data_IF_087058029087
#
_entry.id   IF_087058029087
#
_cell.length_a   1.000
_cell.length_b   1.000
_cell.length_c   1.000
_cell.angle_alpha   90.00
_cell.angle_beta   90.00
_cell.angle_gamma   90.00
#
_symmetry.space_group_name_H-M   'P 1'
#
loop_
_entity.id
_entity.type
_entity.pdbx_description
1 polymer ?
#
# COMPACT_ATOMS: atom_id res chain seq x y z
N UNK A 1 3.02 -11.70 -36.28
CA UNK A 1 2.00 -11.71 -35.70
C UNK A 1 1.49 -13.47 -35.70
N UNK A 2 1.17 -13.48 -34.17
CA UNK A 2 0.52 -14.76 -33.99
C UNK A 2 -0.72 -14.96 -34.37
N UNK A 3 -1.19 -16.12 -34.28
CA UNK A 3 -2.69 -16.37 -34.78
C UNK A 3 -3.14 -17.08 -33.81
N UNK A 4 -4.87 -16.40 -33.76
CA UNK A 4 -5.96 -17.55 -32.48
C UNK A 4 -5.09 -17.39 -31.26
N UNK A 5 -5.23 -18.33 -30.73
CA UNK A 5 -5.48 -18.31 -28.70
C UNK A 5 -4.00 -17.91 -28.12
N UNK A 6 -3.24 -17.70 -28.99
CA UNK A 6 -1.47 -17.67 -28.64
C UNK A 6 -1.34 -16.22 -28.64
N UNK A 7 -1.90 -15.67 -29.66
CA UNK A 7 -2.10 -13.91 -29.68
C UNK A 7 -3.12 -13.40 -28.49
N UNK A 8 -4.17 -14.12 -28.26
CA UNK A 8 -4.98 -13.80 -27.67
C UNK A 8 -4.25 -13.68 -25.84
N UNK A 9 -3.64 -14.61 -25.89
CA UNK A 9 -2.81 -14.73 -25.00
C UNK A 9 -1.39 -13.74 -24.59
N UNK A 10 -0.74 -13.55 -25.50
CA UNK A 10 -0.38 -12.44 -25.89
C UNK A 10 -0.83 -11.00 -25.50
N UNK A 11 -1.75 -10.96 -25.85
CA UNK A 11 -2.60 -9.38 -25.75
C UNK A 11 -3.20 -9.45 -24.35
N UNK A 12 -3.92 -10.53 -23.92
CA UNK A 12 -4.21 -10.23 -22.41
C UNK A 12 -2.64 -9.99 -21.48
N UNK A 13 -2.15 -10.58 -21.07
CA UNK A 13 -0.36 -10.21 -20.69
C UNK A 13 0.04 -9.06 -21.15
N UNK A 14 -0.17 -8.35 -21.96
CA UNK A 14 0.52 -7.29 -22.51
C UNK A 14 -0.58 -6.29 -21.40
N UNK A 15 -1.68 -6.51 -21.49
CA UNK A 15 -2.64 -5.33 -20.68
C UNK A 15 -2.31 -5.37 -19.48
N UNK A 16 -1.20 -6.19 -18.68
CA UNK A 16 -0.68 -6.18 -16.86
C UNK A 16 0.36 -4.68 -16.87
N UNK A 17 0.31 -4.47 -15.93
CA UNK A 17 1.12 -3.26 -15.57
C UNK A 17 2.58 -3.86 -15.80
N UNK A 18 3.31 -3.06 -16.63
CA UNK A 18 4.88 -3.26 -16.38
C UNK A 18 5.06 -4.34 -17.57
N UNK A 19 4.16 -4.74 -18.28
CA UNK A 19 4.32 -6.08 -19.02
C UNK A 19 4.33 -5.58 -20.32
N UNK A 20 5.36 -5.01 -21.05
CA UNK A 20 5.82 -4.51 -22.44
C UNK A 20 5.72 -5.69 -23.01
N UNK A 21 5.32 -5.57 -24.86
CA UNK A 21 4.90 -6.91 -25.94
C UNK A 21 6.09 -7.92 -25.77
N UNK A 22 7.15 -7.27 -25.36
CA UNK A 22 8.40 -8.14 -25.44
C UNK A 22 8.52 -9.71 -24.35
N UNK A 23 7.93 -8.92 -23.57
CA UNK A 23 7.84 -9.64 -22.14
C UNK A 23 6.64 -10.15 -22.10
N UNK A 24 4.97 -9.74 -22.71
CA UNK A 24 3.95 -10.40 -22.94
C UNK A 24 4.44 -12.07 -23.51
N UNK A 25 5.18 -12.00 -24.58
CA UNK A 25 5.58 -12.93 -26.04
C UNK A 25 6.41 -13.46 -25.15
N UNK A 26 7.30 -13.29 -24.36
CA UNK A 26 8.23 -14.52 -23.64
C UNK A 26 7.50 -15.10 -22.59
N UNK A 27 6.54 -14.80 -22.13
CA UNK A 27 5.71 -15.00 -20.84
C UNK A 27 4.98 -16.15 -21.93
N UNK A 28 3.80 -15.95 -22.87
CA UNK A 28 3.20 -16.97 -23.31
C UNK A 28 3.91 -18.35 -24.00
N UNK A 29 5.31 -17.60 -24.60
CA UNK A 29 6.15 -18.82 -25.03
C UNK A 29 6.10 -19.73 -23.95
N UNK A 30 6.61 -19.26 -22.54
CA UNK A 30 6.89 -20.23 -21.32
C UNK A 30 5.74 -21.06 -21.21
N UNK A 31 4.69 -20.15 -20.87
CA UNK A 31 3.15 -20.83 -20.56
C UNK A 31 3.38 -21.94 -21.57
N UNK A 32 3.49 -21.82 -22.78
CA UNK A 32 2.97 -23.28 -23.74
C UNK A 32 4.36 -23.91 -23.46
N UNK A 33 5.70 -24.47 -23.24
CA UNK A 33 6.54 -25.12 -22.72
C UNK A 33 6.43 -25.67 -21.32
N UNK A 34 5.59 -25.00 -20.45
CA UNK A 34 5.33 -25.53 -19.46
C UNK A 34 4.27 -26.71 -19.31
N UNK A 35 4.49 -27.48 -18.24
CA UNK A 35 3.65 -28.61 -17.92
C UNK A 35 1.87 -28.42 -17.67
N UNK A 36 1.13 -28.89 -18.52
CA UNK A 36 -0.55 -28.43 -18.32
C UNK A 36 -0.71 -28.11 -16.77
N UNK A 37 -0.67 -28.76 -16.32
CA UNK A 37 -0.51 -28.87 -14.90
C UNK A 37 -0.70 -27.35 -14.09
N UNK A 38 0.70 -26.77 -14.67
CA UNK A 38 1.08 -25.61 -14.17
C UNK A 38 0.59 -24.52 -14.43
N UNK A 39 0.33 -24.59 -16.24
CA UNK A 39 -0.63 -23.80 -16.77
C UNK A 39 -2.07 -23.51 -15.93
N UNK A 40 -2.89 -24.71 -15.99
CA UNK A 40 -4.27 -25.04 -15.22
C UNK A 40 -4.02 -24.10 -13.49
N UNK A 41 -3.23 -24.70 -12.98
CA UNK A 41 -3.00 -24.25 -11.52
C UNK A 41 -2.85 -22.62 -11.67
N UNK A 42 -2.39 -22.11 -12.72
CA UNK A 42 -1.85 -20.47 -12.42
C UNK A 42 -3.42 -20.01 -12.98
N UNK A 43 -4.19 -20.36 -14.12
CA UNK A 43 -5.35 -20.16 -14.26
C UNK A 43 -6.41 -20.19 -13.10
N UNK A 44 -6.52 -21.71 -12.00
CA UNK A 44 -7.45 -21.43 -11.19
C UNK A 44 -7.17 -20.68 -10.08
N UNK A 45 -5.74 -20.00 -9.68
CA UNK A 45 -5.43 -19.37 -8.49
C UNK A 45 -5.74 -18.04 -8.91
N UNK A 46 -5.67 -17.48 -10.09
CA UNK A 46 -6.05 -16.09 -10.98
C UNK A 46 -7.50 -15.81 -10.07
N UNK A 47 -8.54 -16.81 -10.66
CA UNK A 47 -9.68 -17.30 -10.31
C UNK A 47 -10.23 -17.02 -8.66
N UNK A 48 -9.56 -18.00 -8.46
CA UNK A 48 -9.90 -18.05 -6.87
C UNK A 48 -9.44 -16.68 -6.14
N UNK A 49 -8.79 -15.81 -6.43
CA UNK A 49 -7.97 -14.50 -6.05
C UNK A 49 -9.65 -13.96 -6.52
N UNK A 50 -9.80 -13.61 -7.14
CA UNK A 50 -10.70 -12.28 -7.62
C UNK A 50 -12.11 -13.23 -6.74
N UNK A 51 -12.32 -14.71 -6.44
CA UNK A 51 -13.96 -14.82 -5.95
C UNK A 51 -13.37 -14.53 -4.64
N UNK A 52 -12.65 -15.25 -3.66
CA UNK A 52 -12.43 -15.07 -2.48
C UNK A 52 -11.97 -14.08 -1.63
N UNK A 53 -10.79 -13.38 -2.45
CA UNK A 53 -10.13 -12.32 -1.77
C UNK A 53 -11.13 -10.60 -1.59
N UNK A 54 -10.86 -10.26 -0.37
CA UNK A 54 -11.36 -8.92 -0.31
C UNK A 54 -11.25 -7.73 0.60
N UNK A 55 -11.67 -6.97 0.58
CA UNK A 55 -10.92 -5.90 1.59
C UNK A 55 -11.89 -5.84 2.81
N UNK A 56 -10.71 -6.12 3.81
CA UNK A 56 -11.59 -6.15 5.68
C UNK A 56 -12.01 -4.94 5.88
N UNK A 57 -13.30 -5.47 6.07
CA UNK A 57 -14.30 -4.34 6.47
C UNK A 57 -13.95 -3.37 7.97
N UNK A 58 -13.13 -3.50 8.56
CA UNK A 58 -12.20 -2.24 9.54
C UNK A 58 -11.41 -1.66 8.84
N UNK A 59 -10.60 -2.22 8.38
CA UNK A 59 -8.97 -1.59 8.05
C UNK A 59 -8.87 -1.26 6.20
N UNK A 60 -9.79 -1.64 5.41
CA UNK A 60 -9.38 -1.78 3.97
C UNK A 60 -7.86 -2.90 3.51
N UNK A 61 -7.38 -3.64 4.09
CA UNK A 61 -6.53 -4.57 3.84
C UNK A 61 -7.24 -6.20 3.43
N UNK A 62 -6.21 -6.58 2.54
CA UNK A 62 -6.55 -7.39 1.24
C UNK A 62 -6.75 -8.48 2.77
N UNK A 63 -7.87 -9.52 2.29
CA UNK A 63 -8.17 -11.03 3.22
C UNK A 63 -9.07 -11.74 2.69
N UNK A 64 -9.29 -12.87 2.96
CA UNK A 64 -10.37 -13.85 2.20
C UNK A 64 -11.59 -13.68 3.35
N UNK A 65 -12.01 -13.48 4.69
CA UNK A 65 -12.36 -13.17 5.81
C UNK A 65 -12.73 -11.91 6.41
N UNK A 66 -14.00 -11.48 6.70
CA UNK A 66 -14.50 -10.17 6.58
C UNK A 66 -13.86 -9.31 7.20
N UNK A 67 -12.93 -9.80 8.74
CA UNK A 67 -11.42 -9.04 8.78
C UNK A 67 -10.43 -9.33 9.01
N UNK A 68 -9.47 -8.78 8.47
CA UNK A 68 -7.90 -9.81 8.54
C UNK A 68 -7.64 -10.13 9.56
N UNK A 69 -5.85 -10.84 9.53
CA UNK A 69 -5.67 -11.25 10.94
C UNK A 69 -5.52 -10.18 11.57
N UNK A 70 -4.45 -9.00 10.89
CA UNK A 70 -4.43 -7.69 12.22
C UNK A 70 -5.60 -7.24 12.84
N UNK A 71 -6.67 -7.00 12.21
CA UNK A 71 -7.77 -6.73 13.01
C UNK A 71 -8.31 -7.51 14.18
N UNK A 72 -7.98 -8.43 13.95
CA UNK A 72 -8.34 -9.52 14.61
C UNK A 72 -7.76 -9.95 15.90
N UNK A 73 -6.22 -10.04 15.47
CA UNK A 73 -4.96 -9.93 16.43
C UNK A 73 -5.47 -8.65 18.03
N UNK A 74 -5.64 -9.77 19.23
CA UNK A 74 -6.03 -8.85 20.71
C UNK A 74 -4.73 -8.73 21.11
N UNK A 75 -3.44 -8.95 20.51
CA UNK A 75 -2.47 -8.15 21.14
C UNK A 75 -1.75 -7.13 20.89
N UNK A 76 -2.23 -6.49 19.94
CA UNK A 76 -2.34 -5.52 19.16
C UNK A 76 -2.49 -4.45 19.94
N UNK A 77 -2.01 -3.25 19.23
CA UNK A 77 -2.32 -2.17 20.38
C UNK A 77 -3.24 -0.93 19.97
N UNK A 78 -4.50 -0.99 20.56
CA UNK A 78 -5.96 -0.81 19.71
C UNK A 78 -5.38 0.76 19.53
N UNK A 79 -4.61 1.59 20.17
CA UNK A 79 -5.25 2.81 20.34
C UNK A 79 -4.37 3.31 19.45
N UNK A 80 -3.23 3.18 18.67
CA UNK A 80 -2.47 3.79 17.53
C UNK A 80 -2.87 3.28 15.82
N UNK A 81 -3.23 3.87 15.33
CA UNK A 81 -3.52 3.47 13.93
C UNK A 81 -2.56 4.24 12.88
N UNK A 82 -1.62 3.15 12.16
CA UNK A 82 -1.02 3.97 11.15
C UNK A 82 -1.25 3.49 9.36
N UNK A 83 -1.86 4.52 8.98
CA UNK A 83 -2.32 5.01 7.87
C UNK A 83 -1.86 5.12 6.87
N UNK A 84 -2.13 3.86 5.56
CA UNK A 84 -1.38 3.42 4.60
C UNK A 84 -2.25 3.99 3.31
N UNK A 85 -1.24 3.95 1.95
CA UNK A 85 -1.82 4.00 0.96
C UNK A 85 -2.59 2.39 0.47
N UNK A 86 -2.10 1.77 0.58
CA UNK A 86 -2.20 0.30 -0.11
C UNK A 86 -1.97 -1.04 0.84
N UNK A 87 -2.27 -1.89 0.50
CA UNK A 87 -2.20 -2.92 1.26
C UNK A 87 -0.40 -3.77 1.41
N UNK A 88 0.17 -3.65 0.29
CA UNK A 88 1.44 -3.90 0.07
C UNK A 88 2.14 -3.17 0.85
N UNK A 89 1.90 -1.43 1.11
CA UNK A 89 2.46 -0.89 2.33
C UNK A 89 2.37 -1.74 3.94
N UNK A 90 1.48 -2.11 4.04
CA UNK A 90 0.97 -2.86 5.48
C UNK A 90 1.91 -3.99 5.47
N UNK A 91 2.30 -4.77 4.55
CA UNK A 91 3.43 -6.08 4.39
C UNK A 91 4.76 -5.13 4.58
N UNK A 92 5.02 -4.02 3.96
CA UNK A 92 6.48 -3.71 4.46
C UNK A 92 6.47 -3.71 5.62
N UNK A 93 5.78 -2.69 6.14
CA UNK A 93 5.70 -2.30 7.66
C UNK A 93 5.89 -3.71 8.84
N UNK A 94 4.43 -4.90 8.62
CA UNK A 94 4.60 -5.64 9.59
C UNK A 94 6.12 -6.67 9.25
N UNK A 95 7.13 -6.34 8.18
CA UNK A 95 7.91 -7.17 8.09
C UNK A 95 9.26 -6.37 9.04
N UNK A 96 9.27 -5.13 9.53
CA UNK A 96 10.25 -4.62 10.50
C UNK A 96 9.86 -5.00 11.58
N UNK A 97 8.91 -5.52 12.16
CA UNK A 97 8.58 -5.83 12.55
C UNK A 97 8.45 -5.08 14.44
N UNK A 98 8.76 -3.77 14.23
CA UNK A 98 8.52 -2.82 14.83
C UNK A 98 6.87 -2.31 15.46
N UNK A 99 6.21 -1.91 14.32
CA UNK A 99 4.55 -1.70 14.60
C UNK A 99 3.91 -2.88 15.17
N UNK A 100 3.35 -2.55 16.21
CA UNK A 100 2.34 -3.02 16.89
C UNK A 100 0.75 -2.57 17.09
N UNK A 101 0.79 -1.71 16.29
CA UNK A 101 -0.62 -0.94 16.05
C UNK A 101 -1.68 -1.73 15.14
N UNK A 102 -2.54 -0.68 14.94
CA UNK A 102 -3.55 -1.33 13.84
C UNK A 102 -3.25 -0.54 12.41
N UNK A 103 -3.66 -1.01 11.52
CA UNK A 103 -3.55 -0.45 10.21
C UNK A 103 -5.06 0.12 9.67
N UNK A 104 -4.87 1.21 8.62
CA UNK A 104 -6.10 1.83 7.38
C UNK A 104 -5.60 2.16 6.54
N UNK A 105 -5.82 1.30 5.51
CA UNK A 105 -5.77 1.39 4.11
C UNK A 105 -6.48 2.16 3.17
N UNK A 106 -5.98 3.29 2.58
CA UNK A 106 -6.98 4.18 2.26
C UNK A 106 -7.34 3.69 0.71
N UNK A 107 -6.77 2.82 0.13
CA UNK A 107 -6.91 2.36 -1.48
C UNK A 107 -6.60 3.27 -2.40
N UNK A 108 -5.04 4.16 -2.08
CA UNK A 108 -4.54 5.07 -2.78
C UNK A 108 -4.65 6.16 -2.45
N UNK A 109 -3.99 7.02 -2.68
CA UNK A 109 -3.40 8.56 -2.69
C UNK A 109 -4.14 9.79 -3.50
N UNK A 110 -4.31 10.89 -2.90
CA UNK A 110 -5.16 11.93 -3.36
C UNK A 110 -4.05 12.19 -5.15
N UNK A 111 -5.01 12.35 -5.88
CA UNK A 111 -3.79 12.15 -7.33
C UNK A 111 -4.75 13.33 -8.38
N UNK A 112 -4.90 14.63 -8.77
CA UNK A 112 -5.77 15.58 -9.42
C UNK A 112 -5.39 14.45 -10.86
N UNK A 113 -4.14 14.83 -11.19
CA UNK A 113 -3.37 14.38 -12.46
C UNK A 113 -4.19 13.14 -12.93
N UNK A 114 -4.68 11.86 -11.92
CA UNK A 114 -5.86 11.20 -12.32
C UNK A 114 -6.84 10.79 -12.13
N UNK A 115 -7.57 12.03 -11.57
CA UNK A 115 -8.73 12.49 -11.35
C UNK A 115 -8.89 11.60 -9.82
N UNK A 116 -8.50 11.06 -9.05
CA UNK A 116 -8.57 10.37 -7.62
C UNK A 116 -8.88 11.79 -6.72
N UNK A 117 -9.74 12.11 -6.19
CA UNK A 117 -10.01 13.10 -5.18
C UNK A 117 -10.43 12.38 -3.89
N UNK A 118 -10.62 12.93 -2.54
CA UNK A 118 -10.60 12.18 -1.13
C UNK A 118 -12.10 11.51 -1.13
N UNK A 119 -12.60 11.55 -1.71
CA UNK A 119 -13.96 10.73 -1.72
C UNK A 119 -14.09 9.78 -2.40
N UNK A 120 -13.14 9.03 -3.36
CA UNK A 120 -12.67 7.80 -3.87
C UNK A 120 -11.70 7.10 -2.79
N UNK A 121 -11.30 7.52 -2.01
CA UNK A 121 -10.36 7.18 -0.77
C UNK A 121 -11.28 6.51 0.37
N UNK A 122 -10.83 5.94 1.15
CA UNK A 122 -11.28 5.55 2.25
C UNK A 122 -11.26 5.94 3.46
N UNK A 123 -11.54 7.32 3.28
CA UNK A 123 -10.85 8.59 4.45
C UNK A 123 -11.99 8.62 5.64
N UNK A 124 -13.38 8.62 4.96
CA UNK A 124 -14.72 8.65 5.44
C UNK A 124 -14.49 7.44 6.49
N UNK A 125 -14.24 6.79 6.13
CA UNK A 125 -13.92 5.37 7.29
C UNK A 125 -13.23 5.28 8.35
N UNK A 126 -11.87 6.07 7.83
CA UNK A 126 -11.09 6.11 8.79
C UNK A 126 -11.48 7.31 10.10
N UNK A 127 -12.40 8.20 9.34
CA UNK A 127 -12.91 9.20 10.58
C UNK A 127 -13.87 8.76 11.20
N UNK A 128 -15.18 7.52 11.08
CA UNK A 128 -15.81 7.30 11.57
C UNK A 128 -15.22 5.96 12.50
N UNK A 129 -13.89 4.99 12.43
CA UNK A 129 -12.94 4.43 12.94
C UNK A 129 -13.00 5.53 14.05
N UNK A 130 -12.12 6.50 14.09
CA UNK A 130 -11.86 7.49 14.62
C UNK A 130 -12.83 7.92 16.00
N UNK A 131 -14.47 8.35 15.45
CA UNK A 131 -15.36 8.35 16.58
C UNK A 131 -15.80 7.54 17.51
N UNK A 132 -15.66 5.85 17.12
CA UNK A 132 -16.08 4.73 17.71
C UNK A 132 -14.76 4.01 18.64
N UNK A 133 -13.46 4.49 18.34
CA UNK A 133 -12.87 3.81 19.17
C UNK A 133 -11.69 5.15 20.03
N UNK A 134 -11.26 4.11 20.90
CA UNK A 134 -10.51 4.96 21.87
C UNK A 134 -8.76 5.11 20.90
N UNK A 135 -8.39 5.78 20.10
CA UNK A 135 -7.31 6.19 19.40
C UNK A 135 -6.84 7.44 20.16
N UNK A 136 -5.73 7.50 20.17
CA UNK A 136 -4.61 7.95 20.85
C UNK A 136 -3.50 8.71 19.87
N UNK A 137 -3.10 7.98 19.00
CA UNK A 137 -2.22 8.17 18.33
C UNK A 137 -2.58 7.94 16.53
N UNK A 138 -2.32 8.42 15.75
CA UNK A 138 -2.34 8.27 14.04
C UNK A 138 -1.12 8.81 13.33
N UNK A 139 -0.47 7.45 12.89
CA UNK A 139 0.71 7.38 11.97
C UNK A 139 0.29 7.77 10.71
N UNK A 140 0.71 8.60 9.61
CA UNK A 140 0.43 9.06 8.52
C UNK A 140 1.11 8.70 7.78
N UNK A 141 1.49 7.34 6.96
CA UNK A 141 3.02 6.20 6.27
C UNK A 141 2.14 6.43 4.90
N UNK A 142 2.15 7.73 4.36
CA UNK A 142 2.01 7.59 2.95
C UNK A 142 3.14 7.72 2.50
N UNK A 143 3.52 7.27 1.12
CA UNK A 143 4.35 7.68 0.36
C UNK A 143 5.33 8.59 0.11
N UNK A 144 6.69 9.00 0.27
CA UNK A 144 7.35 10.19 0.45
C UNK A 144 7.10 10.77 -1.14
N UNK A 145 6.19 10.52 -1.96
CA UNK A 145 6.02 11.47 -3.34
C UNK A 145 5.23 12.60 -3.17
N UNK A 146 4.81 13.24 -4.41
CA UNK A 146 4.18 14.40 -4.44
C UNK A 146 2.27 14.24 -3.77
N UNK A 147 2.09 12.88 -4.69
CA UNK A 147 0.60 12.43 -4.38
C UNK A 147 0.83 11.87 -2.77
N UNK A 148 1.83 11.57 -1.85
CA UNK A 148 1.77 11.18 -1.20
C UNK A 148 1.75 12.16 0.02
N UNK A 149 2.46 13.21 -0.19
CA UNK A 149 2.57 14.57 0.69
C UNK A 149 1.17 15.17 0.47
N UNK A 150 0.79 15.35 -0.44
CA UNK A 150 -0.90 15.90 -0.80
C UNK A 150 -1.42 15.43 0.17
N UNK A 151 -1.83 14.03 -0.04
CA UNK A 151 -2.71 13.29 0.83
C UNK A 151 -2.55 13.13 2.32
N UNK A 152 -1.01 12.92 2.65
CA UNK A 152 -0.89 13.49 4.67
C UNK A 152 -1.57 14.70 4.80
N UNK A 153 -0.90 15.90 4.24
CA UNK A 153 -1.26 17.19 4.05
C UNK A 153 -2.81 17.18 4.46
N UNK A 154 -3.93 16.74 3.69
CA UNK A 154 -4.76 16.51 3.25
C UNK A 154 -5.74 15.96 4.96
N UNK A 155 -4.66 15.04 4.93
CA UNK A 155 -5.23 13.85 6.35
C UNK A 155 -5.20 14.55 7.70
N UNK A 156 -3.98 15.68 8.02
CA UNK A 156 -3.73 16.20 9.01
C UNK A 156 -4.45 17.45 9.24
N UNK A 157 -5.03 17.97 7.98
CA UNK A 157 -5.96 19.29 8.36
C UNK A 157 -7.07 18.36 8.78
N UNK A 158 -7.28 17.29 8.06
CA UNK A 158 -8.80 16.45 8.64
C UNK A 158 -8.90 15.92 10.20
N UNK A 159 -8.20 15.42 10.79
CA UNK A 159 -7.66 14.89 11.96
C UNK A 159 -6.90 16.18 13.16
N UNK A 160 -6.79 17.08 12.53
CA UNK A 160 -5.97 18.43 13.68
C UNK A 160 -7.55 18.43 14.67
N UNK A 161 -8.49 18.80 14.23
CA UNK A 161 -9.82 18.94 15.19
C UNK A 161 -10.15 18.23 16.40
N UNK A 162 -9.51 16.89 15.87
CA UNK A 162 -9.67 15.67 16.66
C UNK A 162 -9.07 15.58 18.16
N UNK A 163 -8.02 16.98 18.47
CA UNK A 163 -7.02 16.51 19.41
C UNK A 163 -6.12 15.29 19.58
N UNK A 164 -6.35 14.17 18.82
CA UNK A 164 -5.35 12.72 19.00
C UNK A 164 -3.99 13.57 18.42
N UNK A 165 -2.83 12.62 18.92
CA UNK A 165 -1.48 12.32 18.46
C UNK A 165 -1.78 12.27 16.78
N UNK A 166 -0.98 13.37 15.94
CA UNK A 166 -0.58 13.00 14.42
C UNK A 166 0.96 13.16 14.64
N UNK A 167 1.40 11.85 13.68
CA UNK A 167 2.64 11.55 13.34
C UNK A 167 2.74 10.80 12.11
N UNK A 168 4.39 11.50 11.46
CA UNK A 168 4.47 11.04 10.29
C UNK A 168 6.07 10.07 10.05
N UNK A 169 5.99 8.95 10.01
CA UNK A 169 7.54 8.51 9.38
C UNK A 169 8.31 9.04 9.37
N UNK A 170 9.57 8.66 9.90
CA UNK A 170 11.11 9.61 9.53
C UNK A 170 11.59 9.64 8.35
N UNK A 171 11.52 10.81 7.77
CA UNK A 171 12.25 10.43 6.63
C UNK A 171 14.04 10.86 6.69
N UNK A 172 14.86 10.54 5.67
CA UNK A 172 16.34 10.75 6.15
C UNK A 172 17.07 9.81 5.22
N UNK A 173 18.32 9.95 5.45
CA UNK A 173 19.42 9.16 5.00
C UNK A 173 18.93 8.04 5.17
N UNK A 174 19.13 6.86 3.80
CA UNK A 174 19.25 5.20 4.10
C UNK A 174 20.47 4.52 4.63
N UNK A 175 20.09 3.81 5.32
CA UNK A 175 20.97 2.76 6.06
C UNK A 175 21.86 2.12 5.20
N UNK A 176 23.11 2.66 5.47
CA UNK A 176 24.25 1.65 4.58
C UNK A 176 24.43 2.36 3.18
N UNK A 177 23.85 3.72 2.98
CA UNK A 177 24.59 5.04 1.52
C UNK A 177 25.39 5.85 2.46
N UNK A 178 26.49 6.01 1.57
CA UNK A 178 26.93 7.21 1.54
C UNK A 178 26.59 8.85 1.54
N UNK A 179 26.62 9.63 2.40
CA UNK A 179 26.54 10.71 2.39
C UNK A 179 26.43 11.78 0.41
N UNK A 180 27.34 11.38 0.19
CA UNK A 180 27.72 12.27 -1.26
C UNK A 180 26.51 11.72 -2.43
N UNK A 181 25.96 10.25 -1.93
CA UNK A 181 24.97 10.15 -3.18
C UNK A 181 23.47 10.63 -2.83
N UNK A 182 23.85 11.47 -1.41
CA UNK A 182 22.17 11.64 -1.35
C UNK A 182 21.75 12.85 -1.76
N UNK A 183 20.75 12.68 -2.51
CA UNK A 183 20.27 14.07 -3.12
C UNK A 183 20.10 15.13 -2.48
N UNK A 184 19.81 16.57 -2.55
CA UNK A 184 19.96 17.54 -1.90
C UNK A 184 18.19 17.41 -1.38
N UNK A 185 17.18 17.02 -1.61
CA UNK A 185 15.86 16.76 -0.92
C UNK A 185 16.16 16.15 0.57
N UNK A 186 16.61 14.75 0.30
CA UNK A 186 17.04 13.78 1.03
C UNK A 186 18.22 14.48 2.55
N UNK A 187 18.98 15.03 1.82
CA UNK A 187 19.72 15.74 3.15
C UNK A 187 19.05 16.68 3.88
N UNK A 188 18.43 17.64 3.23
CA UNK A 188 17.51 18.53 3.60
C UNK A 188 16.33 17.94 4.46
N UNK A 189 15.68 17.09 4.45
CA UNK A 189 14.41 16.06 5.08
C UNK A 189 15.70 16.02 6.17
N UNK A 190 16.49 15.21 5.97
CA UNK A 190 17.79 14.39 7.24
C UNK A 190 17.83 15.31 8.18
N UNK A 191 19.02 16.97 7.55
CA UNK A 191 19.04 18.29 8.78
C UNK A 191 17.19 17.83 9.30
N UNK A 192 16.31 18.43 8.90
CA UNK A 192 14.79 18.96 9.62
C UNK A 192 14.96 17.71 10.67
N UNK A 193 14.97 16.74 9.92
CA UNK A 193 14.24 15.17 11.25
C UNK A 193 15.85 15.21 11.89
N UNK A 194 16.91 16.10 12.33
CA UNK A 194 17.79 15.42 13.28
C UNK A 194 17.41 15.27 14.86
N UNK A 195 18.13 14.55 15.23
CA UNK A 195 17.89 14.15 16.54
C UNK A 195 18.73 14.42 17.41
N UNK A 196 18.90 14.91 18.78
CA UNK A 196 19.92 15.57 19.80
C UNK A 196 20.21 13.82 19.91
N UNK A 197 21.82 13.46 19.90
CA UNK A 197 22.40 12.28 20.96
C UNK A 197 22.82 12.69 22.07
N UNK A 198 22.38 11.91 23.11
CA UNK A 198 22.52 11.98 24.57
C UNK A 198 23.83 11.18 24.93
#
# INVERSE_FOLDING_TARGET
MYEGVVQELIDELGRLPGVGPKSAQRIAFYLLQTEDDQAKRLAQVLTEVKERVKFCEICGNVTEEPQCNICRDARRNRTTICVVEESKDVQAIERTREFRGLYHVLGGAISPIEGIGPDQLRIKELMQRLGNAEITEVIIATDPNLEGEATATYLTRMLSPLGITISRLASGLPVGGDLEYADEVTLGRAFEGRRVVQ
#
